data_IF_507400596324
#
_entry.id   IF_507400596324
#
_cell.length_a   1.000
_cell.length_b   1.000
_cell.length_c   1.000
_cell.angle_alpha   90.00
_cell.angle_beta   90.00
_cell.angle_gamma   90.00
#
_symmetry.space_group_name_H-M   'P 1'
#
loop_
_entity.id
_entity.type
_entity.pdbx_description
1 polymer ?
#
# COMPACT_ATOMS: atom_id res chain seq x y z
N UNK A 1 -6.45 16.64 7.36
CA UNK A 1 -6.95 15.99 5.91
C UNK A 1 -7.33 14.68 6.65
N UNK A 2 -8.48 14.05 6.69
CA UNK A 2 -8.68 12.42 7.23
C UNK A 2 -7.92 11.77 6.12
N UNK A 3 -7.54 10.17 6.65
CA UNK A 3 -6.99 8.98 5.63
C UNK A 3 -7.31 9.18 4.63
N UNK A 4 -8.81 8.91 4.54
CA UNK A 4 -9.45 8.34 4.29
C UNK A 4 -9.11 9.61 2.46
N UNK A 5 -9.52 11.28 3.32
CA UNK A 5 -9.44 12.08 2.29
C UNK A 5 -8.00 12.08 1.13
N UNK A 6 -6.96 11.31 1.95
CA UNK A 6 -5.51 11.26 1.48
C UNK A 6 -5.43 10.39 0.81
N UNK A 7 -5.92 9.15 0.68
CA UNK A 7 -6.60 8.14 -0.11
C UNK A 7 -7.39 8.19 -1.41
N UNK A 8 -7.84 8.79 -1.31
CA UNK A 8 -9.05 9.23 -2.50
C UNK A 8 -7.97 10.56 -3.25
N UNK A 9 -7.70 11.39 -2.72
CA UNK A 9 -6.79 12.46 -3.63
C UNK A 9 -5.49 11.52 -4.22
N UNK A 10 -4.73 10.48 -3.52
CA UNK A 10 -4.15 9.53 -4.17
C UNK A 10 -4.89 8.85 -5.43
N UNK A 11 -5.74 8.50 -5.24
CA UNK A 11 -6.21 7.35 -5.81
C UNK A 11 -6.85 8.59 -7.11
N UNK A 12 -7.85 9.62 -6.90
CA UNK A 12 -7.45 10.41 -8.08
C UNK A 12 -6.72 10.89 -8.81
N UNK A 13 -5.11 11.16 -8.43
CA UNK A 13 -4.53 11.29 -9.18
C UNK A 13 -3.72 10.44 -10.04
N UNK A 14 -3.74 8.73 -9.25
CA UNK A 14 -3.29 7.96 -10.02
C UNK A 14 -4.00 6.64 -10.37
N UNK A 15 -5.40 7.14 -10.62
CA UNK A 15 -6.37 6.06 -11.57
C UNK A 15 -5.76 5.21 -12.43
N UNK A 16 -4.48 5.08 -13.23
CA UNK A 16 -4.31 4.22 -13.73
C UNK A 16 -3.21 3.09 -13.65
N UNK A 17 -2.82 2.98 -12.42
CA UNK A 17 -2.31 2.00 -11.66
C UNK A 17 -2.98 1.15 -11.08
N UNK A 18 -4.74 1.50 -10.97
CA UNK A 18 -5.33 0.50 -10.47
C UNK A 18 -6.44 -0.30 -11.07
N UNK A 19 -6.74 -1.80 -11.03
CA UNK A 19 -7.34 -2.87 -12.29
C UNK A 19 -8.52 -3.28 -10.97
N UNK A 20 -9.60 -3.13 -11.23
CA UNK A 20 -10.27 -4.13 -10.91
C UNK A 20 -10.19 -5.80 -10.30
N UNK A 21 -10.41 -5.91 -9.02
CA UNK A 21 -9.51 -7.23 -9.11
C UNK A 21 -10.78 -8.49 -9.82
N UNK A 22 -12.44 -8.20 -10.40
CA UNK A 22 -12.85 -9.35 -10.65
C UNK A 22 -12.82 -9.36 -12.08
N UNK A 23 -12.57 -8.44 -12.76
CA UNK A 23 -12.54 -8.73 -14.56
C UNK A 23 -11.30 -7.63 -15.07
N UNK A 24 -10.49 -7.66 -14.02
CA UNK A 24 -9.04 -6.80 -14.68
C UNK A 24 -9.17 -5.72 -15.61
N UNK A 25 -10.23 -5.21 -15.47
CA UNK A 25 -10.11 -4.32 -16.61
C UNK A 25 -10.31 -2.59 -16.00
N UNK A 26 -10.27 -1.56 -16.05
CA UNK A 26 -9.65 -0.28 -16.34
C UNK A 26 -10.47 0.22 -14.88
N UNK A 27 -10.22 0.99 -13.53
CA UNK A 27 -10.88 1.60 -12.80
C UNK A 27 -10.96 2.83 -13.85
N UNK A 28 -12.62 3.43 -14.19
CA UNK A 28 -12.97 4.35 -14.88
C UNK A 28 -13.75 5.61 -13.85
N UNK A 29 -13.72 5.47 -12.69
CA UNK A 29 -14.46 6.64 -11.55
C UNK A 29 -13.93 6.19 -10.38
N UNK A 30 -13.76 7.38 -9.65
CA UNK A 30 -14.14 7.46 -7.99
C UNK A 30 -15.47 8.36 -7.98
N UNK A 31 -16.41 7.25 -6.82
CA UNK A 31 -17.62 7.94 -6.76
C UNK A 31 -17.76 7.23 -4.70
N UNK A 32 -17.63 8.71 -4.09
CA UNK A 32 -17.64 8.97 -2.79
C UNK A 32 -16.54 8.12 -2.23
N UNK A 33 -16.76 7.13 -1.98
CA UNK A 33 -15.75 6.13 -0.87
C UNK A 33 -15.13 4.82 -1.69
N UNK A 34 -15.36 5.01 -3.11
CA UNK A 34 -15.28 3.89 -3.71
C UNK A 34 -14.81 4.05 -5.39
N UNK A 35 -14.01 3.06 -5.66
CA UNK A 35 -13.20 3.07 -7.41
C UNK A 35 -14.23 1.89 -7.83
N UNK A 36 -14.41 2.15 -9.03
CA UNK A 36 -15.77 1.24 -10.03
C UNK A 36 -15.13 1.35 -11.33
N UNK A 37 -15.25 0.27 -11.84
CA UNK A 37 -14.67 -0.06 -13.31
C UNK A 37 -15.60 -0.01 -14.23
N UNK A 38 -15.73 -0.14 -15.72
CA UNK A 38 -15.98 -0.04 -16.62
C UNK A 38 -17.60 -0.66 -16.77
N UNK A 39 -17.08 -2.29 -16.23
CA UNK A 39 -18.22 -3.32 -16.07
C UNK A 39 -19.28 -2.27 -15.12
N UNK A 40 -18.54 -1.72 -13.92
CA UNK A 40 -19.68 -1.28 -12.98
C UNK A 40 -19.40 -2.22 -11.61
N UNK A 41 -18.79 -2.61 -11.23
CA UNK A 41 -17.54 -3.35 -10.28
C UNK A 41 -17.36 -2.18 -8.98
N UNK A 42 -17.74 -2.11 -7.91
CA UNK A 42 -17.45 -1.28 -6.91
C UNK A 42 -16.32 -1.73 -5.80
N UNK A 43 -15.58 -1.37 -5.62
CA UNK A 43 -14.85 -1.40 -4.47
C UNK A 43 -14.70 -0.56 -3.26
N UNK A 44 -14.86 -0.72 -2.37
CA UNK A 44 -14.95 0.13 -1.10
C UNK A 44 -13.63 0.40 -0.61
N UNK A 45 -13.11 1.87 0.02
CA UNK A 45 -12.50 2.86 0.57
C UNK A 45 -12.85 2.77 1.91
N UNK A 46 -11.93 2.06 2.51
CA UNK A 46 -12.44 1.97 4.20
C UNK A 46 -12.02 3.14 4.87
N UNK A 47 -12.22 3.29 5.83
CA UNK A 47 -11.60 4.79 6.79
C UNK A 47 -10.62 4.84 7.21
N UNK A 48 -9.83 3.80 6.87
CA UNK A 48 -8.08 3.90 7.26
C UNK A 48 -7.26 4.42 5.59
N UNK A 49 -8.59 4.49 4.64
CA UNK A 49 -7.57 4.69 3.62
C UNK A 49 -6.74 3.98 2.18
N UNK A 50 -7.63 2.53 3.01
CA UNK A 50 -7.28 1.16 2.48
C UNK A 50 -8.46 0.90 1.60
N UNK A 51 -7.79 -0.04 0.60
CA UNK A 51 -8.85 -1.05 -0.37
C UNK A 51 -8.49 -2.21 -0.05
N UNK A 52 -9.83 -2.89 -0.18
CA UNK A 52 -9.57 -4.84 0.02
C UNK A 52 -9.62 -5.06 -1.63
N UNK A 53 -8.75 -5.41 -2.30
CA UNK A 53 -8.75 -6.07 -3.84
C UNK A 53 -8.61 -7.79 -3.48
N UNK A 54 -9.05 -8.31 -2.62
CA UNK A 54 -9.22 -10.07 -2.80
C UNK A 54 -10.83 -10.47 -2.94
N UNK A 55 -10.53 -10.93 -3.90
CA UNK A 55 -11.89 -11.43 -4.24
C UNK A 55 -12.84 -12.81 -3.66
N UNK A 56 -11.67 -13.37 -2.68
CA UNK A 56 -12.17 -14.29 -1.82
C UNK A 56 -11.51 -14.50 -0.59
N UNK A 57 -12.45 -15.38 0.71
CA UNK A 57 -11.50 -15.28 1.90
C UNK A 57 -10.12 -16.00 2.19
N UNK A 58 -9.63 -15.30 2.23
CA UNK A 58 -8.47 -15.84 2.56
C UNK A 58 -7.85 -16.37 3.84
N UNK A 59 -7.96 -17.72 4.37
CA UNK A 59 -7.45 -18.35 5.43
C UNK A 59 -5.94 -17.79 5.86
N UNK A 60 -5.78 -16.67 6.82
CA UNK A 60 -4.54 -16.83 7.49
C UNK A 60 -3.89 -17.23 7.97
N UNK A 61 -2.93 -17.59 8.06
CA UNK A 61 -1.98 -18.33 9.35
C UNK A 61 -1.48 -17.41 10.17
N UNK A 62 -2.27 -15.69 9.99
CA UNK A 62 -1.47 -14.99 10.61
C UNK A 62 -2.27 -14.47 11.62
N UNK A 63 -3.29 -14.76 12.55
CA UNK A 63 -4.02 -14.34 13.28
C UNK A 63 -3.17 -14.49 14.71
N UNK A 64 -1.80 -14.82 14.66
CA UNK A 64 -0.95 -14.77 16.14
C UNK A 64 -0.36 -13.34 16.30
N UNK A 65 -0.88 -12.81 17.31
CA UNK A 65 -0.44 -11.77 17.79
C UNK A 65 1.01 -11.40 18.75
N UNK A 66 1.18 -12.46 18.81
CA UNK A 66 2.60 -12.30 19.21
C UNK A 66 3.81 -12.62 17.99
N UNK A 67 3.50 -13.61 16.88
CA UNK A 67 3.80 -13.26 16.07
C UNK A 67 4.18 -11.82 15.22
N UNK A 68 2.88 -11.27 15.39
CA UNK A 68 2.99 -9.71 15.38
C UNK A 68 3.81 -8.78 15.82
N UNK A 69 4.31 -8.90 17.00
CA UNK A 69 4.53 -8.40 18.24
C UNK A 69 6.37 -8.42 17.81
N UNK A 70 6.44 -9.37 17.70
CA UNK A 70 8.31 -10.14 17.53
C UNK A 70 8.80 -9.67 16.15
N UNK A 71 7.72 -9.08 15.36
CA UNK A 71 7.99 -8.60 13.80
C UNK A 71 8.23 -7.66 14.17
N UNK A 72 7.09 -6.68 14.78
CA UNK A 72 7.39 -5.29 15.17
C UNK A 72 8.56 -5.20 15.89
N UNK A 73 9.30 -5.64 17.20
CA UNK A 73 10.43 -5.45 17.89
C UNK A 73 11.30 -5.59 16.92
N UNK A 74 11.66 -6.55 15.80
CA UNK A 74 12.60 -6.40 14.42
C UNK A 74 12.95 -5.31 14.14
N UNK A 75 11.62 -4.93 13.49
CA UNK A 75 11.84 -3.87 12.86
C UNK A 75 12.00 -2.42 13.31
N UNK A 76 11.18 -2.36 14.22
CA UNK A 76 11.97 -0.97 15.52
C UNK A 76 13.47 -1.48 16.01
N UNK A 77 13.67 -2.45 16.16
CA UNK A 77 15.45 -2.67 16.28
C UNK A 77 16.55 -2.19 15.40
N UNK A 78 15.74 -1.96 14.32
CA UNK A 78 16.76 -1.33 12.78
C UNK A 78 16.94 -2.55 11.88
N UNK A 79 16.33 -3.79 12.09
CA UNK A 79 16.74 -4.91 10.93
C UNK A 79 16.75 -4.53 9.78
N UNK A 80 15.66 -3.59 8.97
CA UNK A 80 15.76 -3.37 8.00
C UNK A 80 16.50 -1.46 7.56
N UNK A 81 16.90 -1.61 8.45
CA UNK A 81 17.93 -0.40 8.10
C UNK A 81 19.22 -0.54 7.12
N UNK A 82 20.23 -1.15 7.85
CA UNK A 82 21.36 -1.60 6.26
C UNK A 82 20.50 -2.24 5.21
N UNK A 83 19.34 -2.82 4.96
CA UNK A 83 18.99 -3.02 3.25
C UNK A 83 18.79 -2.31 2.96
N UNK A 84 18.00 -0.83 3.63
CA UNK A 84 17.30 0.47 2.75
C UNK A 84 18.32 0.94 2.47
N UNK A 85 19.41 1.11 3.24
CA UNK A 85 20.65 1.76 2.89
C UNK A 85 21.20 1.65 1.52
N UNK A 86 21.85 -0.06 1.77
CA UNK A 86 21.78 -0.61 0.07
C UNK A 86 20.74 -0.66 -1.11
N UNK A 87 19.45 -0.56 -0.53
CA UNK A 87 18.83 0.25 -2.32
C UNK A 87 19.01 1.09 -2.27
N UNK A 88 19.04 1.95 -1.85
CA UNK A 88 19.55 3.78 -1.54
C UNK A 88 20.66 4.05 -2.32
N UNK A 89 21.76 2.98 -2.20
CA UNK A 89 22.62 3.20 -3.21
C UNK A 89 22.50 2.73 -5.05
N UNK A 90 21.84 1.76 -5.05
CA UNK A 90 20.79 1.70 -6.32
C UNK A 90 20.29 2.18 -6.61
N UNK A 91 19.25 2.65 -6.16
CA UNK A 91 18.20 3.88 -6.43
C UNK A 91 18.52 5.27 -7.52
N UNK A 92 18.55 5.87 -8.46
CA UNK A 92 19.02 7.06 -9.02
C UNK A 92 17.98 8.31 -8.03
N UNK A 93 18.95 9.07 -8.00
CA UNK A 93 18.08 10.50 -7.00
C UNK A 93 17.22 10.88 -7.18
N UNK A 94 16.37 10.46 -8.47
CA UNK A 94 15.18 11.27 -9.32
C UNK A 94 13.83 10.86 -8.66
N UNK A 95 12.41 11.70 -8.88
CA UNK A 95 11.39 11.03 -8.27
C UNK A 95 10.86 9.48 -8.69
N UNK A 96 10.69 8.27 -8.51
CA UNK A 96 10.26 7.57 -8.31
C UNK A 96 8.71 6.96 -8.04
N UNK A 97 8.23 6.24 -8.52
CA UNK A 97 6.96 5.47 -8.52
C UNK A 97 7.59 4.24 -7.65
N UNK A 98 7.73 4.00 -6.75
CA UNK A 98 7.52 2.94 -5.65
C UNK A 98 6.61 2.25 -5.49
N UNK A 99 6.52 0.21 -4.97
CA UNK A 99 5.41 -0.52 -4.42
C UNK A 99 6.06 -1.13 -3.69
N UNK A 100 5.77 -1.60 -2.81
CA UNK A 100 6.28 -2.35 -1.59
C UNK A 100 5.41 -3.80 -1.65
N UNK A 101 6.38 -4.40 -2.02
CA UNK A 101 4.94 -5.62 -1.84
C UNK A 101 5.55 -6.92 -1.10
N UNK A 102 3.72 -7.23 -0.03
CA UNK A 102 4.29 -7.74 1.45
C UNK A 102 4.88 -6.64 2.19
N UNK A 103 4.33 -5.47 2.41
CA UNK A 103 4.83 -4.71 3.02
C UNK A 103 4.39 -4.38 4.88
N UNK A 104 3.74 -5.70 4.97
CA UNK A 104 3.53 -5.99 6.53
C UNK A 104 3.05 -4.56 6.98
N UNK A 105 3.05 -3.79 8.08
CA UNK A 105 2.70 -2.58 8.55
C UNK A 105 3.73 -1.24 8.17
N UNK A 106 4.23 -1.58 7.38
CA UNK A 106 4.85 -0.73 6.33
C UNK A 106 5.79 0.11 6.35
N UNK A 107 7.02 0.00 8.15
CA UNK A 107 7.53 0.64 8.66
C UNK A 107 8.96 0.53 7.32
N UNK A 108 9.24 -0.43 6.57
CA UNK A 108 10.72 -0.28 6.01
C UNK A 108 10.11 0.56 4.54
N UNK A 109 9.57 0.52 4.19
CA UNK A 109 8.91 1.72 2.54
C UNK A 109 8.85 3.17 3.12
N UNK A 110 8.40 2.87 4.53
CA UNK A 110 8.15 4.68 5.40
C UNK A 110 9.71 4.95 5.48
N UNK A 111 10.51 4.07 5.87
CA UNK A 111 12.10 4.88 5.87
C UNK A 111 12.90 4.56 4.52
N UNK A 112 12.63 3.96 3.61
CA UNK A 112 12.97 4.14 2.43
C UNK A 112 12.51 5.92 1.93
N UNK A 113 11.17 6.02 1.98
CA UNK A 113 10.57 7.53 1.35
C UNK A 113 11.46 8.52 2.50
N UNK A 114 11.72 8.07 3.78
CA UNK A 114 12.32 9.46 4.29
C UNK A 114 14.15 9.63 4.06
N UNK A 115 14.70 8.52 3.25
CA UNK A 115 15.90 8.29 3.31
C UNK A 115 15.70 9.20 1.76
N UNK A 116 14.79 8.85 1.03
CA UNK A 116 14.71 9.86 0.13
C UNK A 116 14.09 11.19 -0.60
N UNK A 117 14.08 11.87 0.79
CA UNK A 117 13.52 13.15 1.00
C UNK A 117 14.80 13.85 1.57
N UNK A 118 15.58 13.11 2.34
CA UNK A 118 17.24 13.67 2.27
C UNK A 118 17.70 14.23 1.15
#
# INVERSE_FOLDING_TARGET
MKKIDRAKLFIQNNMEIFRCPFCQNKITSLQDNSIVCINGHVINLNKKGTLHLLTHGVKSDYDNKELWNARRTLLQAGLFSPIIEQIMKELPAKKLKIIDVGCGEGTPLINLARSREK
#
